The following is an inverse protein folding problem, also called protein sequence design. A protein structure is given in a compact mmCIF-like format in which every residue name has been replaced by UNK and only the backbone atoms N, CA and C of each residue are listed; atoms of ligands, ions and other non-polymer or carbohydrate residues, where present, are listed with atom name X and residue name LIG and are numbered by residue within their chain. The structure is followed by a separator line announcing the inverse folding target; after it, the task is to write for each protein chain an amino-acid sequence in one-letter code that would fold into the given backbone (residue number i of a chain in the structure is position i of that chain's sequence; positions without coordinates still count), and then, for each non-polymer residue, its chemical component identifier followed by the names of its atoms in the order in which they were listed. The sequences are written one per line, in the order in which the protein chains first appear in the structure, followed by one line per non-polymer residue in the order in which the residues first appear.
data_IF_530893583422
#
_entry.id   IF_530893583422
#
_cell.length_a   1.000
_cell.length_b   1.000
_cell.length_c   1.000
_cell.angle_alpha   90.00
_cell.angle_beta   90.00
_cell.angle_gamma   90.00
#
_symmetry.space_group_name_H-M   'P 1'
#
loop_
_entity.id
_entity.type
_entity.pdbx_description
1 polymer ?
#
# COMPACT_ATOMS: atom_id res chain seq x y z
N UNK A 1 -6.78 2.30 9.33
CA UNK A 1 -6.56 2.93 8.27
C UNK A 1 -5.35 1.41 7.63
N UNK A 2 -5.75 1.73 6.63
CA UNK A 2 -5.12 1.11 6.08
C UNK A 2 -3.66 1.33 4.53
N UNK A 3 -2.49 1.12 4.95
CA UNK A 3 -1.63 1.61 4.10
C UNK A 3 -0.86 0.75 3.10
N UNK A 4 -0.14 1.46 1.90
CA UNK A 4 0.62 0.87 1.20
C UNK A 4 1.74 1.75 0.66
N UNK A 5 2.70 1.08 0.43
CA UNK A 5 4.18 2.27 -0.48
C UNK A 5 4.62 1.53 -1.79
N UNK A 6 4.18 2.40 -3.10
CA UNK A 6 5.16 1.85 -4.51
C UNK A 6 6.59 2.82 -3.68
N UNK A 7 7.45 1.96 -4.01
CA UNK A 7 8.94 2.41 -4.00
C UNK A 7 9.85 1.03 -3.08
N UNK A 8 11.18 1.57 -2.41
CA UNK A 8 11.62 0.70 -1.41
C UNK A 8 11.59 1.47 -0.64
N UNK A 9 11.95 0.52 0.68
CA UNK A 9 12.20 1.39 2.45
C UNK A 9 12.96 3.14 1.89
N UNK A 10 14.06 3.13 0.95
CA UNK A 10 15.58 3.88 0.80
C UNK A 10 15.23 5.01 -0.01
N UNK A 11 14.35 4.29 -1.04
CA UNK A 11 13.09 5.87 -1.66
C UNK A 11 11.44 5.37 -1.92
N UNK A 12 10.93 5.61 -1.30
CA UNK A 12 9.51 5.79 -0.89
C UNK A 12 9.07 6.41 -2.04
N UNK A 13 7.81 6.40 -2.85
CA UNK A 13 7.57 7.12 -4.05
C UNK A 13 6.28 7.38 -4.30
N UNK A 14 5.41 6.38 -3.82
CA UNK A 14 3.80 6.79 -3.57
C UNK A 14 3.51 5.91 -2.48
N UNK A 15 2.68 6.45 -1.53
CA UNK A 15 1.93 6.11 -0.62
C UNK A 15 0.10 6.09 -0.71
N UNK A 16 -0.07 4.79 -0.87
CA UNK A 16 -1.67 5.22 -0.44
C UNK A 16 -2.26 4.83 0.77
N UNK A 17 -3.24 5.61 0.89
CA UNK A 17 -3.82 5.27 2.71
C UNK A 17 -5.43 5.22 2.28
N UNK A 18 -6.04 4.27 2.99
CA UNK A 18 -7.11 3.72 2.90
C UNK A 18 -7.72 4.09 4.31
N UNK A 19 -8.64 5.13 4.77
CA UNK A 19 -9.71 5.41 5.79
C UNK A 19 -11.21 5.35 5.65
N UNK A 20 -11.96 4.32 6.02
CA UNK A 20 -13.38 5.01 5.85
C UNK A 20 -14.04 4.23 4.73
N UNK A 21 -12.91 3.69 3.41
CA UNK A 21 -13.48 3.33 2.56
C UNK A 21 -13.57 4.35 1.55
N UNK A 22 -12.49 5.58 1.47
CA UNK A 22 -11.92 6.57 1.49
C UNK A 22 -10.57 6.36 0.49
N UNK A 23 -10.05 6.58 -0.30
CA UNK A 23 -8.47 6.54 -0.74
C UNK A 23 -7.94 7.69 -0.89
N UNK A 24 -6.75 7.91 -0.38
CA UNK A 24 -6.09 9.05 -0.75
C UNK A 24 -4.53 7.99 -0.59
N UNK A 25 -4.26 8.88 -2.06
CA UNK A 25 -2.83 8.53 -2.67
C UNK A 25 -1.52 9.98 -2.33
N UNK A 26 -0.64 9.78 -1.68
CA UNK A 26 0.52 10.87 -1.44
C UNK A 26 1.36 10.45 -2.51
N UNK A 27 1.98 11.14 -3.19
CA UNK A 27 3.26 11.07 -3.78
C UNK A 27 4.84 11.57 -2.79
N UNK A 28 5.65 11.10 -2.89
CA UNK A 28 6.53 11.06 -1.84
C UNK A 28 7.85 11.54 -2.62
N UNK A 29 8.30 11.08 -4.06
CA UNK A 29 9.28 11.52 -4.58
C UNK A 29 9.31 12.37 -5.26
N UNK A 30 10.14 13.76 -5.07
CA UNK A 30 10.36 14.91 -5.81
C UNK A 30 10.24 14.61 -7.02
N UNK A 31 11.04 13.61 -7.83
CA UNK A 31 11.14 13.55 -9.56
C UNK A 31 9.80 13.23 -9.89
N UNK A 32 8.81 12.87 -9.16
CA UNK A 32 7.53 12.37 -9.59
C UNK A 32 6.12 13.46 -9.61
N UNK A 33 6.69 15.04 -8.88
CA UNK A 33 5.73 16.12 -8.63
C UNK A 33 5.53 16.46 -9.82
N UNK A 34 5.85 16.47 -11.13
CA UNK A 34 4.81 16.74 -12.49
C UNK A 34 4.00 15.78 -13.03
N UNK A 35 3.84 14.74 -12.61
CA UNK A 35 2.82 13.32 -12.50
C UNK A 35 1.53 13.41 -11.36
N UNK A 36 2.25 13.73 -10.25
CA UNK A 36 0.97 13.99 -9.02
C UNK A 36 -0.04 15.08 -9.75
N UNK A 37 1.31 16.52 -9.68
CA UNK A 37 0.26 17.26 -10.69
C UNK A 37 -0.63 17.28 -11.75
N UNK A 38 -0.81 16.47 -12.63
CA UNK A 38 -1.24 15.86 -13.38
C UNK A 38 -2.63 15.30 -13.08
N UNK A 39 -2.11 14.11 -12.02
CA UNK A 39 -3.91 13.72 -12.02
C UNK A 39 -4.50 14.54 -10.42
N UNK A 40 -3.81 15.62 -9.45
CA UNK A 40 -4.28 16.61 -8.82
C UNK A 40 -4.00 16.47 -7.49
N UNK A 41 -3.00 14.79 -7.46
CA UNK A 41 -2.48 14.54 -6.57
C UNK A 41 -1.41 15.35 -5.39
N UNK A 42 -1.25 14.88 -3.93
CA UNK A 42 -1.10 16.06 -3.27
C UNK A 42 0.80 14.83 -3.60
N UNK A 43 1.42 16.07 -3.68
CA UNK A 43 3.37 15.81 -2.49
C UNK A 43 3.28 16.42 -1.74
N UNK A 44 3.61 14.74 -0.58
CA UNK A 44 4.34 15.29 0.81
C UNK A 44 5.48 14.64 1.03
N UNK A 45 6.47 15.40 1.83
CA UNK A 45 7.42 14.73 2.01
C UNK A 45 7.26 13.29 2.82
N UNK A 46 8.08 12.17 2.61
CA UNK A 46 7.74 10.92 3.68
C UNK A 46 7.46 11.53 5.00
N UNK A 47 8.18 12.60 5.32
CA UNK A 47 8.37 12.80 7.11
C UNK A 47 7.32 13.57 7.58
N UNK A 48 6.66 14.21 7.02
CA UNK A 48 5.59 14.99 6.79
C UNK A 48 3.88 14.45 6.47
N UNK A 49 4.25 13.15 6.19
CA UNK A 49 3.44 12.25 5.55
C UNK A 49 3.58 11.38 7.10
N UNK A 50 4.48 10.50 7.44
CA UNK A 50 4.20 10.04 8.82
C UNK A 50 4.00 10.87 9.98
N UNK A 51 3.94 12.69 10.40
CA UNK A 51 3.50 13.31 11.02
C UNK A 51 2.17 13.22 11.10
N UNK A 52 1.72 13.38 9.72
CA UNK A 52 0.30 13.61 9.45
C UNK A 52 -0.46 12.61 9.98
N UNK A 53 0.05 11.49 9.68
CA UNK A 53 -0.25 9.91 9.80
C UNK A 53 -0.98 9.76 11.31
N UNK A 54 0.72 9.76 12.07
CA UNK A 54 0.68 9.89 13.46
C UNK A 54 -0.35 10.65 14.12
N UNK A 55 -0.40 12.02 13.74
CA UNK A 55 -1.48 12.69 14.61
C UNK A 55 -2.83 12.07 14.43
N UNK A 56 -3.23 11.76 12.85
CA UNK A 56 -4.41 11.35 12.90
C UNK A 56 -4.83 9.91 13.40
N UNK A 57 -3.66 8.82 13.27
CA UNK A 57 -4.22 7.82 14.68
C UNK A 57 -3.82 7.95 15.81
N UNK A 58 -3.35 9.10 16.53
CA UNK A 58 -3.43 9.70 17.73
C UNK A 58 -5.37 10.53 17.99
N UNK A 59 -5.35 11.24 17.18
CA UNK A 59 -6.60 11.91 16.88
C UNK A 59 -8.34 10.75 17.22
N UNK A 60 -8.15 10.18 16.41
CA UNK A 60 -9.16 9.12 15.96
C UNK A 60 -8.85 7.40 16.61
N UNK A 61 -8.10 7.84 17.90
CA UNK A 61 -7.51 6.42 18.39
C UNK A 61 -7.51 5.24 17.72
N UNK A 62 -7.13 5.36 16.69
CA UNK A 62 -7.25 4.71 14.76
C UNK A 62 -5.36 3.67 15.02
N UNK A 63 -5.87 2.88 14.79
CA UNK A 63 -4.17 1.59 14.33
C UNK A 63 -4.01 2.14 12.58
N UNK A 64 -2.51 1.80 12.44
CA UNK A 64 -2.25 2.11 10.86
C UNK A 64 -1.80 0.41 10.30
N UNK A 65 -2.34 0.14 9.77
CA UNK A 65 -1.72 -1.81 9.54
C UNK A 65 -0.86 -1.68 8.10
N UNK A 66 0.04 -2.19 8.34
CA UNK A 66 1.15 -2.53 6.91
C UNK A 66 0.94 -4.17 6.49
N UNK A 67 1.76 -4.20 5.69
CA UNK A 67 1.45 -5.97 5.29
C UNK A 67 3.01 -6.29 5.86
N UNK A 68 4.17 -5.59 5.95
CA UNK A 68 5.42 -6.34 6.05
C UNK A 68 6.11 -4.97 7.03
N UNK A 69 7.12 -4.94 7.70
CA UNK A 69 7.49 -3.88 8.56
C UNK A 69 8.07 -2.80 6.99
N UNK A 70 8.66 -3.47 5.94
CA UNK A 70 9.26 -2.76 5.48
C UNK A 70 8.57 -1.07 5.26
N UNK A 71 7.17 -1.47 5.35
CA UNK A 71 6.71 -0.34 5.21
C UNK A 71 6.89 1.12 6.86
N UNK A 72 6.84 0.17 7.89
CA UNK A 72 7.41 1.03 8.81
C UNK A 72 8.85 1.68 8.84
N UNK A 73 9.69 0.71 7.71
CA UNK A 73 11.13 0.89 7.53
C UNK A 73 11.25 2.03 6.60
N UNK A 74 10.36 2.09 6.02
CA UNK A 74 10.16 3.31 5.31
C UNK A 74 9.85 4.66 5.59
N UNK A 75 9.20 4.67 6.89
CA UNK A 75 9.19 6.26 7.71
C UNK A 75 10.37 6.00 8.60
N UNK A 76 10.56 4.65 9.08
CA UNK A 76 11.68 4.90 10.11
C UNK A 76 12.80 5.69 9.21
N UNK A 77 13.45 5.53 8.22
CA UNK A 77 14.55 6.00 7.63
C UNK A 77 14.59 6.99 7.60
N UNK A 78 13.40 7.88 6.86
CA UNK A 78 13.38 9.13 6.68
C UNK A 78 12.33 10.01 7.46
N UNK A 79 12.07 9.45 8.77
CA UNK A 79 11.32 10.36 9.55
C UNK A 79 11.82 10.01 10.93
N UNK A 80 12.14 10.98 12.02
CA UNK A 80 12.65 10.10 12.72
C UNK A 80 11.02 10.31 14.00
N UNK A 81 9.85 10.19 12.97
CA UNK A 81 8.33 9.81 14.16
C UNK A 81 8.37 8.24 14.17
N UNK A 82 7.98 7.92 15.21
CA UNK A 82 8.03 6.53 15.43
C UNK A 82 6.40 6.47 15.39
N UNK A 83 6.26 5.57 13.98
CA UNK A 83 5.02 4.74 13.57
C UNK A 83 4.54 3.47 14.31
N UNK A 84 5.55 2.87 15.00
CA UNK A 84 5.72 1.61 15.78
C UNK A 84 4.38 1.16 16.21
N UNK A 85 4.09 2.45 17.73
CA UNK A 85 3.07 2.77 18.63
C UNK A 85 1.86 2.10 17.65
N UNK A 86 1.28 2.98 16.62
CA UNK A 86 0.36 2.94 16.12
C UNK A 86 0.19 1.94 15.18
N UNK A 87 1.39 1.20 14.50
CA UNK A 87 1.55 0.50 13.46
C UNK A 87 1.48 -0.73 13.98
N UNK A 88 0.21 -1.64 12.77
CA UNK A 88 0.46 -2.82 12.93
C UNK A 88 0.36 -3.90 11.65
N UNK A 89 1.62 -5.03 12.07
CA UNK A 89 1.79 -5.76 10.67
C UNK A 89 0.68 -6.78 10.95
N UNK A 90 -0.16 -6.83 9.45
CA UNK A 90 -1.01 -8.03 9.61
C UNK A 90 -0.87 -9.22 9.31
N UNK A 91 0.41 -9.38 8.31
CA UNK A 91 0.49 -10.71 8.30
C UNK A 91 0.24 -12.16 9.33
N UNK A 92 0.77 -11.32 10.81
CA UNK A 92 0.34 -12.18 12.02
C UNK A 92 -1.13 -12.36 11.87
N UNK A 93 -2.20 -12.08 11.93
CA UNK A 93 -3.57 -12.30 11.59
C UNK A 93 -4.00 -12.87 10.51
N UNK A 94 -3.18 -12.36 9.47
CA UNK A 94 -3.26 -13.09 7.80
C UNK A 94 -3.30 -14.87 8.39
N UNK A 95 -2.13 -14.77 9.20
CA UNK A 95 -1.38 -16.29 9.59
C UNK A 95 -2.13 -17.26 10.36
N UNK A 96 -2.52 -16.33 11.65
CA UNK A 96 -3.86 -17.15 12.87
C UNK A 96 -5.10 -17.42 11.59
N UNK A 97 -5.43 -16.98 10.61
CA UNK A 97 -6.87 -17.16 9.68
C UNK A 97 -6.56 -17.79 9.12
N UNK A 98 -5.42 -17.84 8.28
CA UNK A 98 -5.42 -19.79 7.08
C UNK A 98 -4.47 -20.48 8.38
N UNK A 99 -4.64 -20.76 9.09
CA UNK A 99 -3.83 -21.98 9.67
C UNK A 99 -5.35 -22.21 10.72
N UNK A 100 -6.15 -21.43 10.81
CA UNK A 100 -7.69 -21.85 11.29
C UNK A 100 -9.00 -22.24 10.63
N UNK A 101 -8.86 -21.44 9.59
CA UNK A 101 -9.99 -21.34 8.83
C UNK A 101 -9.70 -21.80 7.34
N UNK A 102 -7.97 -22.03 6.97
CA UNK A 102 -8.11 -22.21 5.89
C UNK A 102 -6.37 -24.00 5.67
N UNK A 103 -6.38 -24.51 6.51
CA UNK A 103 -5.43 -24.76 7.12
C UNK A 103 -5.05 -26.06 5.73
N UNK A 104 -6.05 -26.57 5.19
CA UNK A 104 -5.46 -26.80 3.63
C UNK A 104 -4.96 -25.83 2.41
N UNK A 105 -4.96 -24.97 2.68
CA UNK A 105 -4.99 -23.61 1.70
C UNK A 105 -3.83 -23.15 2.24
N UNK A 106 -2.89 -23.38 3.44
CA UNK A 106 -1.95 -22.24 4.02
C UNK A 106 -0.80 -22.69 3.01
N UNK A 107 -0.59 -21.53 2.25
CA UNK A 107 0.95 -21.43 1.34
C UNK A 107 2.09 -22.07 2.53
N UNK A 108 2.96 -22.70 1.50
CA UNK A 108 3.96 -23.23 1.88
C UNK A 108 4.83 -22.98 2.73
N UNK A 109 5.50 -21.05 2.18
CA UNK A 109 6.24 -19.83 2.75
C UNK A 109 5.97 -19.06 1.93
N UNK A 110 6.53 -17.68 2.91
CA UNK A 110 6.35 -16.51 1.82
C UNK A 110 5.61 -15.77 1.09
N UNK A 111 4.13 -16.22 1.78
CA UNK A 111 2.88 -15.52 0.97
C UNK A 111 2.73 -14.00 0.83
N UNK A 112 1.84 -13.52 -0.12
CA UNK A 112 1.83 -12.28 -0.38
C UNK A 112 0.05 -12.06 -0.27
N UNK A 113 0.44 -10.87 -0.14
CA UNK A 113 -1.46 -10.25 0.17
C UNK A 113 -2.31 -10.30 -0.99
N UNK A 114 -1.69 -10.90 -1.94
CA UNK A 114 -2.32 -11.36 -3.29
C UNK A 114 -2.89 -12.45 -3.39
N UNK A 115 -1.81 -13.62 -2.87
CA UNK A 115 -2.07 -15.17 -2.76
C UNK A 115 -3.64 -15.40 -1.80
N UNK A 116 -3.67 -14.34 -0.74
CA UNK A 116 -5.07 -14.16 -0.33
C UNK A 116 -6.11 -13.69 -0.77
N UNK A 117 -6.22 -12.46 -1.48
CA UNK A 117 -7.22 -12.01 -2.31
C UNK A 117 -8.32 -12.78 -2.70
N UNK A 118 -8.24 -14.04 -2.91
CA UNK A 118 -9.46 -15.13 -3.62
C UNK A 118 -9.59 -15.68 -2.60
N UNK A 119 -9.25 -15.76 -0.95
CA UNK A 119 -9.76 -16.14 -0.16
C UNK A 119 -10.71 -15.17 0.59
N UNK A 120 -10.57 -13.96 0.44
CA UNK A 120 -11.97 -12.68 0.23
C UNK A 120 -12.29 -12.42 -0.13
N UNK A 121 -12.33 -13.35 -1.04
CA UNK A 121 -13.46 -12.70 -2.04
C UNK A 121 -13.21 -10.95 -3.18
N UNK A 122 -12.32 -10.90 -3.22
CA UNK A 122 -11.52 -9.90 -3.30
C UNK A 122 -10.59 -10.18 -4.90
N UNK A 123 -11.67 -9.99 -6.01
CA UNK A 123 -10.80 -9.91 -7.39
C UNK A 123 -9.79 -8.64 -7.65
N UNK A 124 -8.85 -9.11 -8.09
CA UNK A 124 -7.53 -8.42 -8.26
C UNK A 124 -7.96 -8.18 -9.76
N UNK A 125 -7.65 -6.90 -10.11
CA UNK A 125 -7.96 -6.02 -11.92
C UNK A 125 -6.92 -6.99 -12.56
N UNK A 126 -7.34 -8.02 -13.70
CA UNK A 126 -6.10 -8.92 -14.26
C UNK A 126 -4.73 -7.96 -14.98
N UNK A 127 -5.62 -6.16 -15.81
CA UNK A 127 -4.51 -5.81 -16.41
C UNK A 127 -3.19 -4.89 -15.42
N UNK A 128 -3.49 -5.28 -14.54
CA UNK A 128 -2.38 -4.83 -13.08
C UNK A 128 -1.58 -5.48 -13.29
N UNK A 129 -1.66 -7.13 -13.64
CA UNK A 129 -0.61 -8.01 -13.69
C UNK A 129 0.67 -8.02 -12.21
N UNK A 130 1.26 -9.24 -12.36
CA UNK A 130 2.26 -9.65 -10.69
C UNK A 130 3.49 -9.07 -11.06
N UNK A 131 3.66 -8.04 -9.59
CA UNK A 131 5.19 -7.97 -9.99
C UNK A 131 5.21 -7.18 -11.21
N UNK A 132 4.55 -5.89 -11.57
CA UNK A 132 4.99 -4.58 -12.13
C UNK A 132 5.06 -3.52 -12.38
N UNK A 133 4.73 -3.40 -10.71
CA UNK A 133 3.93 -1.65 -10.07
C UNK A 133 6.42 -1.37 -9.65
N UNK A 134 6.78 -2.10 -9.77
CA UNK A 134 8.16 -1.62 -9.32
C UNK A 134 8.88 -0.86 -10.58
N UNK A 135 8.20 -1.94 -12.04
CA UNK A 135 8.89 -1.39 -13.34
C UNK A 135 8.12 -0.48 -13.74
N UNK A 136 6.49 -0.01 -13.05
CA UNK A 136 5.87 1.27 -13.97
C UNK A 136 6.75 2.62 -13.32
N UNK A 137 7.04 2.16 -11.78
CA UNK A 137 7.69 3.75 -11.00
C UNK A 137 8.76 3.94 -12.02
N UNK A 138 9.97 2.45 -12.19
CA UNK A 138 10.87 3.24 -12.37
C UNK A 138 11.14 3.76 -14.28
N UNK A 139 9.50 3.50 -14.59
CA UNK A 139 9.50 4.21 -16.51
C UNK A 139 9.02 5.50 -16.05
N UNK A 140 8.37 5.78 -15.34
CA UNK A 140 7.68 7.10 -14.93
C UNK A 140 8.53 7.76 -14.07
N UNK A 141 9.46 7.42 -13.17
CA UNK A 141 10.31 8.20 -12.64
C UNK A 141 11.34 8.34 -13.90
N UNK A 142 12.10 7.41 -14.66
CA UNK A 142 13.50 7.43 -15.50
C UNK A 142 12.68 8.90 -16.66
N UNK A 143 11.84 8.94 -17.12
CA UNK A 143 11.10 9.62 -18.39
C UNK A 143 10.56 10.60 -17.83
N UNK A 144 10.64 11.31 -16.48
CA UNK A 144 10.41 12.54 -15.80
C UNK A 144 11.68 13.18 -15.85
N UNK A 145 12.31 12.02 -15.03
CA UNK A 145 14.02 13.15 -14.86
C UNK A 145 14.51 13.46 -16.27
N UNK A 146 13.98 12.83 -17.64
CA UNK A 146 14.68 13.20 -18.61
C UNK A 146 14.15 14.14 -19.13
N UNK A 147 12.73 14.29 -19.02
CA UNK A 147 11.45 15.22 -20.12
C UNK A 147 11.28 16.21 -18.96
N UNK A 148 11.79 16.78 -17.50
CA UNK A 148 11.32 17.62 -16.78
C UNK A 148 9.85 17.66 -16.88
N UNK A 149 9.03 17.14 -17.46
CA UNK A 149 7.12 17.11 -17.33
C UNK A 149 6.70 15.77 -17.98
N UNK A 150 5.67 15.99 -16.73
CA UNK A 150 4.49 14.87 -17.57
C UNK A 150 3.63 14.77 -19.24
N UNK A 151 3.86 16.15 -19.64
CA UNK A 151 2.76 16.50 -20.87
C UNK A 151 3.98 15.56 -21.98
N UNK A 152 5.21 15.27 -21.76
CA UNK A 152 6.14 15.10 -22.82
C UNK A 152 6.10 13.09 -22.76
N UNK A 153 5.37 12.68 -21.65
CA UNK A 153 5.75 11.34 -21.72
C UNK A 153 4.98 10.59 -22.58
N UNK A 154 5.39 9.58 -23.16
CA UNK A 154 4.62 8.72 -24.38
C UNK A 154 3.42 8.45 -23.37
N UNK A 155 2.13 7.70 -24.42
CA UNK A 155 0.93 7.15 -23.82
C UNK A 155 1.25 5.78 -23.19
N UNK A 156 2.04 5.60 -23.30
CA UNK A 156 2.45 4.05 -22.70
C UNK A 156 2.98 4.43 -21.15
N UNK A 157 3.64 5.25 -21.32
CA UNK A 157 4.34 5.74 -19.52
C UNK A 157 3.23 6.35 -19.12
N UNK A 158 2.78 6.81 -19.48
CA UNK A 158 1.29 7.79 -19.01
C UNK A 158 0.19 6.79 -18.46
N UNK A 159 -0.04 5.62 -19.26
CA UNK A 159 -0.50 4.42 -19.07
C UNK A 159 0.21 3.55 -17.63
N UNK A 160 1.45 3.71 -17.77
CA UNK A 160 2.16 2.85 -16.40
C UNK A 160 1.84 3.47 -15.02
N UNK A 161 1.39 5.22 -15.23
CA UNK A 161 1.72 6.15 -14.22
C UNK A 161 -0.14 5.61 -13.47
N UNK A 162 -0.93 5.66 -14.29
CA UNK A 162 -2.18 5.44 -14.31
C UNK A 162 -2.21 3.88 -13.59
N UNK A 163 -1.73 2.86 -13.44
CA UNK A 163 -1.30 1.57 -13.31
C UNK A 163 -0.86 1.37 -12.20
N UNK A 164 -0.12 2.15 -11.65
CA UNK A 164 0.85 2.11 -10.52
C UNK A 164 -0.26 2.79 -9.21
N UNK A 165 -1.15 3.63 -9.73
CA UNK A 165 -2.41 4.55 -8.86
C UNK A 165 -3.57 3.12 -8.81
N UNK A 166 -3.40 2.67 -9.87
CA UNK A 166 -4.36 1.56 -9.48
C UNK A 166 -4.13 0.68 -8.34
N UNK A 167 -2.84 -0.16 -9.15
CA UNK A 167 -1.89 -1.14 -7.92
C UNK A 167 -2.36 -0.87 -6.37
N UNK A 168 -1.61 0.80 -6.16
CA UNK A 168 -1.48 0.95 -5.07
C UNK A 168 -3.06 1.18 -4.27
N UNK A 169 -3.62 1.50 -4.82
CA UNK A 169 -4.94 1.40 -4.43
C UNK A 169 -5.62 0.11 -4.07
N UNK A 170 -5.66 -0.93 -5.27
CA UNK A 170 -5.98 -2.24 -5.11
C UNK A 170 -5.12 -2.69 -3.92
N UNK A 171 -3.97 -2.27 -3.74
CA UNK A 171 -3.40 -3.25 -2.65
C UNK A 171 -4.13 -2.75 -0.94
N UNK A 172 -4.18 -1.57 -0.64
CA UNK A 172 -5.07 -0.79 0.03
C UNK A 172 -6.06 -1.64 0.39
N UNK A 173 -7.26 -1.96 -0.57
CA UNK A 173 -8.85 -2.19 -0.60
C UNK A 173 -8.34 -4.14 -0.39
N UNK A 174 -7.63 -4.43 -1.13
CA UNK A 174 -7.29 -5.69 -0.86
C UNK A 174 -6.70 -6.46 0.15
N UNK A 175 -6.42 -5.54 1.00
CA UNK A 175 -5.62 -5.50 2.49
C UNK A 175 -7.53 -5.54 3.25
N UNK A 176 -7.83 -4.38 3.50
CA UNK A 176 -8.62 -4.13 3.76
C UNK A 176 -9.51 -5.50 4.39
N UNK A 177 -9.59 -6.08 2.62
CA UNK A 177 -10.65 -7.06 2.36
C UNK A 177 -9.72 -8.25 3.08
N UNK A 178 -9.16 -8.76 3.22
CA UNK A 178 -7.98 -10.05 4.05
C UNK A 178 -8.11 -9.60 5.49
N UNK A 179 -7.90 -8.81 6.16
CA UNK A 179 -7.84 -8.54 7.28
C UNK A 179 -9.60 -8.23 7.85
N UNK A 180 -10.60 -8.00 7.17
CA UNK A 180 -12.16 -8.06 7.69
C UNK A 180 -12.58 -9.51 7.34
N UNK A 181 -11.84 -10.14 6.54
CA UNK A 181 -12.06 -11.71 6.05
C UNK A 181 -11.86 -13.02 7.43
N UNK A 182 -10.09 -12.08 7.61
CA UNK A 182 -9.40 -12.95 8.91
C UNK A 182 -10.38 -12.67 10.08
N UNK A 183 -10.49 -11.30 10.31
CA UNK A 183 -11.41 -11.16 11.48
C UNK A 183 -12.93 -11.64 12.15
N UNK A 184 -13.59 -11.95 10.92
CA UNK A 184 -14.58 -12.26 11.02
C UNK A 184 -14.25 -14.55 11.22
N UNK A 185 -13.47 -14.38 10.36
CA UNK A 185 -13.28 -16.35 10.60
C UNK A 185 -12.78 -16.65 11.89
N UNK A 186 -11.91 -15.49 12.80
CA UNK A 186 -11.78 -15.89 13.26
C UNK A 186 -12.25 -15.49 14.88
N UNK A 187 -13.22 -14.65 14.49
CA UNK A 187 -14.03 -14.53 15.65
C UNK A 187 -15.29 -15.69 15.53
N UNK A 188 -15.79 -16.00 14.81
CA UNK A 188 -16.24 -17.46 14.61
C UNK A 188 -16.42 -18.60 14.63
N UNK A 189 -14.19 -18.82 14.93
CA UNK A 189 -13.61 -19.87 15.34
C UNK A 189 -13.60 -19.68 17.30
N UNK A 190 -13.99 -19.21 17.35
CA UNK A 190 -14.08 -19.08 18.85
C UNK A 190 -15.07 -20.04 19.74
N UNK A 191 -14.40 -21.02 20.50
CA UNK A 191 -15.21 -21.89 20.95
C UNK A 191 -16.49 -20.98 22.03
N UNK A 192 -17.51 -21.03 22.09
CA UNK A 192 -19.18 -21.04 22.61
C UNK A 192 -18.63 -21.26 24.26
#
# INVERSE_FOLDING_TARGET
MYLSIEGGPEEPALVGVLVDGDFEPFVCDPVLKPAAAEKGLPFLEIAKLAEMLAARCRSDDRLLIGWSDSVLTAFATHSGNDLSVVFRERRTIAADWMARCHPDQAPARDWRLTDLLPLADFPRPPHLGYGKSAKRLRAVRTMIARKGCFEQLTGTVKGQWTKLLQHNETECRGMQAVVTAAARGLCADLPR
#
